data_IF_879183303661
#
_entry.id   IF_879183303661
#
_cell.length_a   1.000
_cell.length_b   1.000
_cell.length_c   1.000
_cell.angle_alpha   90.00
_cell.angle_beta   90.00
_cell.angle_gamma   90.00
#
_symmetry.space_group_name_H-M   'P 1'
#
loop_
_entity.id
_entity.type
_entity.pdbx_description
1 polymer ?
#
# COMPACT_ATOMS: atom_id res chain seq x y z
N UNK A 1 -13.88 -10.31 12.68
CA UNK A 1 -12.27 -9.89 13.28
C UNK A 1 -12.45 -9.67 15.02
N UNK A 2 -13.17 -10.62 15.39
CA UNK A 2 -13.56 -10.16 16.42
C UNK A 2 -13.02 -10.24 17.73
N UNK A 3 -11.63 -10.54 17.70
CA UNK A 3 -10.90 -10.97 18.47
C UNK A 3 -9.76 -10.07 18.67
N UNK A 4 -9.21 -9.35 18.15
CA UNK A 4 -8.35 -8.19 18.03
C UNK A 4 -8.35 -7.23 16.92
N UNK A 5 -8.03 -6.11 17.63
CA UNK A 5 -8.20 -4.87 17.42
C UNK A 5 -6.58 -4.47 16.78
N UNK A 6 -7.03 -4.41 14.87
CA UNK A 6 -5.44 -4.47 14.02
C UNK A 6 -4.56 -2.65 14.19
N UNK A 7 -4.15 -2.22 15.04
CA UNK A 7 -3.62 -1.06 14.13
C UNK A 7 -2.44 -1.03 13.63
N UNK A 8 -2.52 -0.60 12.09
CA UNK A 8 -1.59 -0.40 10.90
C UNK A 8 -1.28 0.96 10.87
N UNK A 9 -0.05 0.58 11.12
CA UNK A 9 0.57 2.45 10.67
C UNK A 9 0.89 2.21 8.95
N UNK A 10 0.80 3.97 8.73
CA UNK A 10 1.15 3.93 6.85
C UNK A 10 2.31 4.91 7.09
N UNK A 11 3.58 4.78 6.28
CA UNK A 11 4.21 5.71 5.72
C UNK A 11 4.48 5.70 4.32
N UNK A 12 4.90 7.49 4.39
CA UNK A 12 5.23 7.72 2.49
C UNK A 12 6.58 7.77 2.52
N UNK A 13 7.22 7.32 2.06
CA UNK A 13 8.83 7.37 1.42
C UNK A 13 9.18 7.93 0.09
N UNK A 14 9.76 9.29 0.17
CA UNK A 14 10.33 9.98 -0.82
C UNK A 14 11.37 9.51 -1.48
N UNK A 15 12.67 9.18 -0.91
CA UNK A 15 13.52 9.05 -0.85
C UNK A 15 14.61 7.40 -0.35
N UNK A 16 15.06 6.85 -0.88
CA UNK A 16 15.41 6.21 -0.87
C UNK A 16 17.08 5.77 -1.56
N UNK A 17 17.75 4.63 -1.17
CA UNK A 17 18.89 4.05 -1.42
C UNK A 17 18.71 2.43 -2.72
N UNK A 18 19.22 2.42 -4.02
CA UNK A 18 18.74 1.65 -4.87
C UNK A 18 17.27 1.40 -5.02
N UNK A 19 17.28 0.16 -6.10
CA UNK A 19 15.97 -0.10 -6.58
C UNK A 19 15.07 -1.15 -5.64
N UNK A 20 13.99 -0.97 -5.48
CA UNK A 20 13.71 -1.93 -4.81
C UNK A 20 13.27 -3.30 -5.55
N UNK A 21 13.20 -4.41 -5.03
CA UNK A 21 13.60 -5.96 -5.67
C UNK A 21 12.52 -6.57 -4.68
N UNK A 22 11.88 -8.00 -5.36
CA UNK A 22 10.82 -8.90 -4.25
C UNK A 22 12.37 -10.33 -4.05
N UNK A 23 11.91 -9.75 -3.04
CA UNK A 23 13.41 -10.94 -2.01
C UNK A 23 12.85 -12.49 -1.48
N UNK A 24 11.35 -11.90 -1.21
CA UNK A 24 10.51 -12.84 -0.26
C UNK A 24 9.83 -13.43 -0.96
N UNK A 25 9.36 -13.72 -2.52
CA UNK A 25 8.39 -14.09 -3.39
C UNK A 25 6.98 -13.17 -3.36
N UNK A 26 6.61 -12.70 -5.00
CA UNK A 26 5.78 -11.91 -5.31
C UNK A 26 6.06 -10.84 -6.27
N UNK A 27 5.27 -9.94 -6.50
CA UNK A 27 5.28 -9.67 -7.65
C UNK A 27 4.97 -7.96 -7.52
N UNK A 28 6.12 -7.06 -7.49
CA UNK A 28 6.17 -5.79 -7.39
C UNK A 28 5.73 -4.86 -8.85
N UNK A 29 4.54 -3.71 -8.37
CA UNK A 29 3.64 -3.08 -9.82
C UNK A 29 3.83 -1.58 -8.64
N UNK A 30 4.99 -0.84 -10.12
CA UNK A 30 4.42 0.98 -9.57
C UNK A 30 3.36 1.12 -9.98
N UNK A 31 2.27 1.56 -9.59
CA UNK A 31 0.79 2.01 -9.72
C UNK A 31 1.17 3.53 -9.48
N UNK A 32 0.40 4.46 -10.33
CA UNK A 32 -0.09 5.40 -10.00
C UNK A 32 -1.79 5.45 -9.07
N UNK A 33 -1.68 6.61 -8.23
CA UNK A 33 -2.00 6.58 -7.31
C UNK A 33 -3.72 6.38 -7.56
N UNK A 34 -4.04 7.01 -8.27
CA UNK A 34 -5.45 6.99 -9.42
C UNK A 34 -6.02 5.51 -9.45
N UNK A 35 -5.17 4.38 -9.62
CA UNK A 35 -5.50 3.24 -10.19
C UNK A 35 -4.92 2.28 -9.41
N UNK A 36 -4.46 2.54 -7.98
CA UNK A 36 -4.47 1.68 -6.67
C UNK A 36 -6.19 0.84 -6.46
N UNK A 37 -7.33 1.41 -6.76
CA UNK A 37 -8.44 0.81 -6.84
C UNK A 37 -8.46 -0.51 -7.52
N UNK A 38 -8.15 -0.97 -8.75
CA UNK A 38 -7.71 -1.55 -9.67
C UNK A 38 -7.21 -2.85 -9.29
N UNK A 39 -6.70 -3.07 -8.10
CA UNK A 39 -5.71 -3.84 -7.42
C UNK A 39 -6.31 -4.62 -6.15
N UNK A 40 -6.39 -6.27 -6.30
CA UNK A 40 -6.75 -6.41 -5.03
C UNK A 40 -6.09 -6.21 -4.09
N UNK A 41 -6.80 -5.80 -3.03
CA UNK A 41 -6.16 -5.25 -1.83
C UNK A 41 -6.68 -6.11 -0.63
N UNK A 42 -6.23 -6.49 0.84
CA UNK A 42 -6.84 -7.15 1.64
C UNK A 42 -7.74 -6.22 2.20
N UNK A 43 -8.52 -6.89 2.76
CA UNK A 43 -9.94 -6.18 3.22
C UNK A 43 -9.31 -4.64 4.68
N UNK A 44 -8.47 -5.03 5.10
CA UNK A 44 -8.04 -4.27 5.68
C UNK A 44 -7.43 -2.85 5.08
N UNK A 45 -6.83 -3.00 3.81
CA UNK A 45 -6.24 -2.06 3.55
C UNK A 45 -6.82 -0.92 2.37
N UNK A 46 -8.55 -1.71 1.55
CA UNK A 46 -9.11 -1.24 1.15
C UNK A 46 -9.55 0.31 1.68
N UNK A 47 -9.92 0.58 3.05
CA UNK A 47 -10.21 2.15 3.41
C UNK A 47 -9.19 2.73 3.25
N UNK A 48 -7.79 2.67 3.21
CA UNK A 48 -6.66 3.35 2.99
C UNK A 48 -6.91 3.93 1.71
N UNK A 49 -7.53 3.46 0.48
CA UNK A 49 -6.79 3.60 -0.72
C UNK A 49 -7.30 4.99 -1.17
N UNK A 50 -8.06 6.05 -0.33
CA UNK A 50 -8.54 7.49 -0.19
C UNK A 50 -7.67 7.94 -0.17
N UNK A 51 -6.84 7.95 1.07
CA UNK A 51 -6.10 8.86 2.01
C UNK A 51 -4.40 8.10 1.21
N UNK A 52 -4.28 7.04 0.82
CA UNK A 52 -3.34 7.00 -0.09
C UNK A 52 -3.22 7.71 -1.57
N UNK A 53 -4.45 7.90 -1.95
CA UNK A 53 -4.88 8.80 -3.13
C UNK A 53 -4.12 10.23 -2.91
N UNK A 54 -4.75 11.00 -1.90
CA UNK A 54 -4.69 12.23 -1.74
C UNK A 54 -3.00 12.61 -0.89
N UNK A 55 -2.31 11.37 -0.39
CA UNK A 55 -1.38 11.91 -0.03
C UNK A 55 0.25 11.81 -1.61
N UNK A 56 -0.60 10.99 -2.19
CA UNK A 56 0.44 10.63 -3.48
C UNK A 56 0.29 11.12 -4.74
N UNK A 57 -0.62 12.58 -4.59
CA UNK A 57 -0.99 13.05 -5.30
C UNK A 57 0.17 14.29 -5.94
#
# INVERSE_FOLDING_TARGET
>A
YDDFHLLMLVYVCRKWTGTPRPLEGGELAWVQASRLRHYEMPPADIPLIPVLQDLLM
#
